data_IF_120863183921
#
_entry.id   IF_120863183921
#
_cell.length_a   1.000
_cell.length_b   1.000
_cell.length_c   1.000
_cell.angle_alpha   90.00
_cell.angle_beta   90.00
_cell.angle_gamma   90.00
#
_symmetry.space_group_name_H-M   'P 1'
#
loop_
_entity.id
_entity.type
_entity.pdbx_description
1 polymer ?
#
# COMPACT_ATOMS: atom_id res chain seq x y z
N UNK A 1 -12.61 9.15 -10.18
CA UNK A 1 -12.61 8.32 -9.34
C UNK A 1 -12.32 9.21 -8.03
N UNK A 2 -12.96 8.10 -7.00
CA UNK A 2 -13.83 9.08 -5.80
C UNK A 2 -12.07 8.00 -5.06
N UNK A 3 -11.73 8.27 -4.33
CA UNK A 3 -10.40 8.21 -3.18
C UNK A 3 -11.25 7.52 -2.31
N UNK A 4 -10.64 6.53 -1.88
CA UNK A 4 -11.03 5.52 -0.77
C UNK A 4 -11.23 6.92 0.38
N UNK A 5 -12.36 6.90 1.38
CA UNK A 5 -11.80 7.57 2.76
C UNK A 5 -11.10 7.51 3.84
N UNK A 6 -10.28 6.53 3.78
CA UNK A 6 -8.66 5.83 4.34
C UNK A 6 -7.68 6.08 3.36
N UNK A 7 -7.68 6.88 2.02
CA UNK A 7 -6.32 6.98 1.33
C UNK A 7 -5.21 7.39 1.76
N UNK A 8 -5.37 8.40 2.83
CA UNK A 8 -4.42 8.92 3.30
C UNK A 8 -3.61 8.18 4.32
N UNK A 9 -4.49 7.33 5.15
CA UNK A 9 -4.37 6.23 6.52
C UNK A 9 -2.86 5.62 5.98
N UNK A 10 -4.08 4.97 4.79
CA UNK A 10 -3.03 3.44 3.89
C UNK A 10 -1.55 4.23 2.99
N UNK A 11 -1.62 5.47 2.84
CA UNK A 11 -0.43 6.39 2.09
C UNK A 11 0.54 6.08 3.54
N UNK A 12 0.38 6.13 4.85
CA UNK A 12 0.81 6.44 5.78
C UNK A 12 1.82 5.33 6.04
N UNK A 13 0.73 3.96 6.27
CA UNK A 13 1.23 2.73 6.61
C UNK A 13 1.87 2.61 5.30
N UNK A 14 1.63 2.70 3.87
CA UNK A 14 2.37 2.15 3.13
C UNK A 14 3.81 2.92 3.11
N UNK A 15 4.25 4.23 3.91
CA UNK A 15 5.01 5.30 3.94
C UNK A 15 6.10 4.58 4.99
N UNK A 16 5.42 3.91 6.20
CA UNK A 16 6.52 3.10 7.11
C UNK A 16 7.26 1.84 6.67
N UNK A 17 6.77 1.12 5.97
CA UNK A 17 7.32 0.04 5.40
C UNK A 17 8.40 0.22 4.06
N UNK A 18 8.05 1.29 3.32
CA UNK A 18 8.57 1.56 2.30
C UNK A 18 10.29 1.60 2.35
N UNK A 19 10.61 2.31 3.68
CA UNK A 19 12.53 2.21 3.82
C UNK A 19 12.57 0.45 3.95
N UNK A 20 11.87 -0.49 4.35
CA UNK A 20 12.00 -1.86 4.36
C UNK A 20 12.37 -2.24 3.11
N UNK A 21 11.08 -2.04 2.51
CA UNK A 21 10.96 -2.74 1.05
C UNK A 21 11.63 -2.64 0.14
N UNK A 22 12.52 -0.97 0.29
CA UNK A 22 13.52 -0.31 -0.70
C UNK A 22 14.68 -0.84 -0.23
N UNK A 23 15.34 -1.85 1.06
CA UNK A 23 16.54 -2.13 1.46
C UNK A 23 16.49 -4.14 0.74
N UNK A 24 15.61 -4.48 1.30
CA UNK A 24 15.63 -5.82 0.09
C UNK A 24 15.44 -5.83 -1.31
N UNK A 25 14.93 -4.98 -2.04
CA UNK A 25 14.85 -4.64 -3.18
C UNK A 25 16.21 -4.09 -3.57
N UNK A 26 17.07 -3.80 -3.04
CA UNK A 26 18.82 -3.15 -3.13
C UNK A 26 19.75 -4.10 -3.15
N UNK A 27 18.96 -4.76 -1.89
CA UNK A 27 19.62 -6.47 -1.80
C UNK A 27 19.46 -7.69 -2.82
N UNK A 28 18.47 -7.41 -3.70
CA UNK A 28 18.04 -8.25 -4.26
C UNK A 28 19.18 -7.89 -6.04
N UNK A 29 19.26 -6.48 -5.91
CA UNK A 29 19.85 -5.95 -7.16
C UNK A 29 18.79 -5.09 -7.95
N UNK A 30 17.56 -4.77 -7.38
CA UNK A 30 16.60 -3.76 -8.19
C UNK A 30 16.29 -3.02 -7.19
N UNK A 31 16.93 -1.82 -8.72
CA UNK A 31 17.03 -0.34 -8.33
C UNK A 31 15.51 0.09 -8.14
N UNK A 32 15.61 0.51 -7.56
CA UNK A 32 13.96 1.43 -7.43
C UNK A 32 14.29 2.45 -7.20
N UNK A 33 13.44 2.84 -8.84
CA UNK A 33 13.32 4.42 -9.30
C UNK A 33 11.96 5.26 -8.60
N UNK A 34 11.50 6.48 -8.44
CA UNK A 34 10.56 6.99 -8.01
C UNK A 34 9.91 6.68 -8.87
N UNK A 35 10.03 6.96 -10.10
CA UNK A 35 9.10 6.57 -11.05
C UNK A 35 8.72 5.57 -11.21
N UNK A 36 9.09 4.05 -10.75
CA UNK A 36 8.77 2.68 -10.39
C UNK A 36 7.69 2.54 -9.35
N UNK A 37 8.14 3.65 -8.21
CA UNK A 37 7.33 3.18 -7.16
C UNK A 37 5.74 3.35 -7.18
N UNK A 38 5.72 4.76 -7.70
CA UNK A 38 3.97 5.32 -7.89
C UNK A 38 3.06 4.73 -8.41
N UNK A 39 3.36 3.77 -9.78
CA UNK A 39 2.11 2.78 -10.09
C UNK A 39 2.32 2.03 -9.11
N UNK A 40 3.48 1.31 -8.09
CA UNK A 40 3.21 0.42 -7.24
C UNK A 40 2.59 0.82 -5.89
N UNK A 41 2.84 2.20 -5.08
CA UNK A 41 2.19 2.96 -4.09
C UNK A 41 0.55 2.97 -4.69
N UNK A 42 0.26 2.83 -5.89
CA UNK A 42 -1.06 3.13 -6.35
C UNK A 42 -2.21 1.80 -6.47
N UNK A 43 -1.45 1.10 -6.42
CA UNK A 43 -1.84 -0.65 -6.66
C UNK A 43 -1.81 -1.15 -5.11
N UNK A 44 -0.85 -0.76 -4.19
CA UNK A 44 -0.81 -0.87 -2.98
C UNK A 44 -1.80 -0.77 -1.84
N UNK A 45 -2.27 0.92 -2.66
CA UNK A 45 -3.31 1.80 -2.05
C UNK A 45 -4.48 1.07 -2.14
N UNK A 46 -4.86 0.61 -3.35
CA UNK A 46 -6.04 -0.44 -3.73
C UNK A 46 -6.19 -1.52 -3.44
N UNK A 47 -4.95 -2.54 -3.13
CA UNK A 47 -5.31 -3.83 -2.42
C UNK A 47 -5.05 -3.66 -0.64
N UNK A 48 -4.98 -2.23 -0.16
CA UNK A 48 -5.57 -2.18 1.30
C UNK A 48 -6.82 -1.38 1.36
N UNK A 49 -7.46 -1.01 0.38
CA UNK A 49 -8.87 -0.86 0.42
C UNK A 49 -9.58 -1.68 0.44
N UNK A 50 -9.27 -2.56 -0.43
CA UNK A 50 -10.20 -4.10 -0.81
C UNK A 50 -9.83 -4.78 0.49
N UNK A 51 -8.85 -4.89 1.16
CA UNK A 51 -8.37 -5.84 2.71
C UNK A 51 -9.32 -4.57 3.68
N UNK A 52 -9.23 -3.44 3.77
CA UNK A 52 -10.29 -2.72 4.76
C UNK A 52 -11.56 -3.35 4.62
N UNK A 53 -12.47 -3.29 3.22
CA UNK A 53 -13.59 -3.61 3.67
C UNK A 53 -14.05 -4.50 3.75
N UNK A 54 -13.04 -5.79 3.05
CA UNK A 54 -12.95 -7.07 3.78
C UNK A 54 -12.95 -7.18 5.29
N UNK A 55 -11.96 -6.65 6.00
CA UNK A 55 -12.37 -6.87 7.39
C UNK A 55 -13.20 -6.38 8.01
N UNK A 56 -13.90 -5.12 7.22
CA UNK A 56 -15.32 -4.95 7.86
C UNK A 56 -16.50 -5.44 7.76
N UNK A 57 -16.65 -5.73 6.49
CA UNK A 57 -17.58 -6.89 6.51
C UNK A 57 -17.52 -8.09 7.32
N UNK A 58 -16.22 -8.61 7.23
CA UNK A 58 -16.35 -9.90 8.59
C UNK A 58 -16.67 -8.96 9.91
N UNK A 59 -16.28 -8.18 10.35
CA UNK A 59 -16.21 -7.84 11.96
C UNK A 59 -17.90 -7.31 11.61
N UNK A 60 -18.79 -7.15 10.80
CA UNK A 60 -20.44 -7.03 10.65
C UNK A 60 -20.92 -8.44 10.68
N UNK A 61 -20.40 -9.26 10.75
CA UNK A 61 -20.94 -10.80 10.35
C UNK A 61 -20.66 -11.29 12.12
N UNK A 62 -20.01 -10.70 12.83
CA UNK A 62 -19.54 -10.97 14.22
C UNK A 62 -20.65 -10.27 15.14
#
# INVERSE_FOLDING_TARGET
MEQHPKTMEFMQIAMKYLPEAKTAMDEAGIEVSMDHLQPMLTLLTKAMADAYELGKQEASEE
#
